data_IF_882254951243
#
_entry.id   IF_882254951243
#
_cell.length_a   1.000
_cell.length_b   1.000
_cell.length_c   1.000
_cell.angle_alpha   90.00
_cell.angle_beta   90.00
_cell.angle_gamma   90.00
#
_symmetry.space_group_name_H-M   'P 1'
#
loop_
_entity.id
_entity.type
_entity.pdbx_description
1 polymer ?
#
# COMPACT_ATOMS: atom_id res chain seq x y z
N UNK A 1 19.35 4.37 26.33
CA UNK A 1 19.13 3.27 25.16
C UNK A 1 17.57 3.23 25.38
N UNK A 2 17.25 3.13 24.36
CA UNK A 2 15.48 3.20 23.77
C UNK A 2 15.87 2.27 22.54
N UNK A 3 15.11 0.96 22.62
CA UNK A 3 15.28 0.27 21.71
C UNK A 3 13.56 -0.32 21.24
N UNK A 4 13.25 0.46 19.84
CA UNK A 4 11.84 0.19 19.43
C UNK A 4 12.15 -0.81 18.74
N UNK A 5 10.69 -2.06 19.19
CA UNK A 5 10.59 -3.68 18.71
C UNK A 5 9.58 -3.05 17.02
N UNK A 6 9.80 -2.53 16.32
CA UNK A 6 9.88 -1.64 15.49
C UNK A 6 10.54 -1.32 14.50
N UNK A 7 10.20 -0.85 12.53
CA UNK A 7 11.33 -0.35 11.83
C UNK A 7 10.74 1.45 11.93
N UNK A 8 9.93 1.50 12.17
CA UNK A 8 9.11 3.24 12.19
C UNK A 8 9.37 3.24 14.01
N UNK A 9 10.18 4.92 13.77
CA UNK A 9 11.27 5.25 15.31
C UNK A 9 9.96 6.43 15.30
N UNK A 10 8.84 6.45 14.76
CA UNK A 10 7.78 7.74 14.65
C UNK A 10 7.28 8.15 16.04
N UNK A 11 7.80 6.94 17.19
CA UNK A 11 7.01 6.75 18.17
C UNK A 11 7.48 7.61 19.65
N UNK A 12 9.03 7.57 18.49
CA UNK A 12 10.00 8.33 20.05
C UNK A 12 10.45 9.44 19.29
N UNK A 13 10.48 10.82 20.34
CA UNK A 13 10.78 12.07 20.01
C UNK A 13 12.29 12.17 19.52
N UNK A 14 12.89 12.02 18.62
CA UNK A 14 14.24 11.77 18.23
C UNK A 14 15.37 12.69 18.90
N UNK A 15 14.46 13.89 18.97
CA UNK A 15 15.16 14.95 18.85
C UNK A 15 15.63 15.46 20.35
N UNK A 16 14.35 15.02 21.25
CA UNK A 16 14.80 15.10 23.10
C UNK A 16 15.60 14.03 23.30
N UNK A 17 15.69 12.58 22.54
CA UNK A 17 16.38 11.77 23.20
C UNK A 17 17.87 12.10 22.69
N UNK A 18 18.09 12.49 21.44
CA UNK A 18 19.72 13.00 21.48
C UNK A 18 20.14 14.47 22.01
N UNK A 19 18.93 15.14 22.85
CA UNK A 19 19.34 16.26 23.60
C UNK A 19 19.79 15.25 25.08
N UNK A 20 19.23 14.56 25.37
CA UNK A 20 19.31 13.78 26.41
C UNK A 20 20.28 13.01 26.39
N UNK A 21 21.43 12.46 25.35
CA UNK A 21 22.28 11.74 25.16
C UNK A 21 21.45 9.99 24.90
N UNK A 22 20.62 10.40 24.64
CA UNK A 22 19.84 8.75 24.54
C UNK A 22 19.79 8.03 23.41
N UNK A 23 20.53 7.19 23.02
CA UNK A 23 20.42 6.54 21.83
C UNK A 23 19.25 6.06 21.83
N UNK A 24 18.98 5.99 20.54
CA UNK A 24 17.29 5.04 19.63
C UNK A 24 17.45 3.94 19.03
N UNK A 25 17.64 3.02 18.97
CA UNK A 25 17.38 1.97 18.18
C UNK A 25 16.12 1.22 17.50
N UNK A 26 16.17 0.69 16.20
CA UNK A 26 15.01 0.09 15.82
C UNK A 26 15.41 -1.27 15.60
N UNK A 27 14.06 -2.14 15.03
CA UNK A 27 14.50 -3.72 14.19
C UNK A 27 14.37 -2.84 12.55
N UNK A 28 14.95 -3.51 11.71
CA UNK A 28 14.76 -3.06 10.87
C UNK A 28 14.44 -4.49 10.09
N UNK A 29 13.92 -4.59 8.58
CA UNK A 29 13.67 -5.60 7.70
C UNK A 29 13.43 -7.02 8.29
N UNK A 30 12.75 -6.40 9.36
CA UNK A 30 11.93 -7.53 10.04
C UNK A 30 10.45 -7.88 9.29
N UNK A 31 9.49 -9.04 9.02
CA UNK A 31 8.61 -9.51 8.66
C UNK A 31 8.28 -8.48 6.99
N UNK A 32 9.61 -8.59 6.76
CA UNK A 32 9.10 -7.78 5.28
C UNK A 32 8.14 -8.90 4.20
N UNK A 33 7.82 -10.37 4.43
CA UNK A 33 7.66 -10.98 3.54
C UNK A 33 6.24 -10.96 4.24
N UNK A 34 5.89 -10.87 5.47
CA UNK A 34 4.57 -10.98 6.20
C UNK A 34 3.58 -9.82 5.53
N UNK A 35 4.41 -8.53 5.48
CA UNK A 35 3.72 -7.20 5.15
C UNK A 35 3.20 -7.14 3.20
N UNK A 36 4.54 -7.94 2.69
CA UNK A 36 4.48 -7.69 1.44
C UNK A 36 2.76 -8.71 1.17
N UNK A 37 3.28 -9.95 1.72
CA UNK A 37 1.95 -10.92 1.52
C UNK A 37 0.52 -10.37 2.59
N UNK A 38 0.21 -9.16 3.31
CA UNK A 38 -0.39 -8.73 3.62
C UNK A 38 -1.31 -7.64 2.80
N UNK A 39 -0.03 -7.04 1.93
CA UNK A 39 -0.34 -6.22 0.82
C UNK A 39 -0.96 -6.90 -0.13
N UNK A 40 -0.87 -7.84 -0.92
CA UNK A 40 -1.84 -8.63 -1.85
C UNK A 40 -2.94 -9.15 -1.22
N UNK A 41 -2.85 -10.03 -0.17
CA UNK A 41 -4.30 -10.31 0.66
C UNK A 41 -4.90 -9.03 0.63
N UNK A 42 -5.00 -7.70 0.83
CA UNK A 42 -6.20 -6.36 0.63
C UNK A 42 -6.17 -6.14 -0.73
N UNK A 43 -5.46 -6.44 -2.09
CA UNK A 43 -5.26 -5.87 -3.16
C UNK A 43 -6.35 -7.08 -3.77
N UNK A 44 -5.85 -7.92 -3.71
CA UNK A 44 -7.18 -9.69 -3.87
C UNK A 44 -8.40 -9.13 -3.54
N UNK A 45 -8.39 -9.19 -1.73
CA UNK A 45 -9.85 -9.16 -1.95
C UNK A 45 -11.01 -8.07 -2.06
N UNK A 46 -9.90 -6.58 -2.48
CA UNK A 46 -10.98 -5.77 -3.00
C UNK A 46 -10.82 -5.80 -4.88
N UNK A 47 -9.98 -6.60 -5.59
CA UNK A 47 -10.58 -6.74 -6.71
C UNK A 47 -11.13 -7.76 -7.38
N UNK A 48 -11.15 -8.98 -6.17
CA UNK A 48 -12.08 -10.03 -6.51
C UNK A 48 -13.45 -9.84 -5.38
N UNK A 49 -14.12 -8.66 -4.89
CA UNK A 49 -14.85 -8.65 -4.11
C UNK A 49 -14.79 -9.74 -2.72
N UNK A 50 -13.92 -10.26 -2.77
CA UNK A 50 -13.69 -11.60 -1.60
C UNK A 50 -14.68 -11.75 -0.14
N UNK A 51 -14.58 -10.25 0.26
CA UNK A 51 -15.31 -9.78 1.70
C UNK A 51 -16.88 -9.84 0.80
N UNK A 52 -16.98 -9.44 0.17
CA UNK A 52 -18.88 -9.46 -0.36
C UNK A 52 -18.98 -10.56 -0.94
N UNK A 53 -18.60 -11.90 -1.32
CA UNK A 53 -18.67 -12.72 -1.75
C UNK A 53 -19.03 -13.45 -0.46
N UNK A 54 -17.81 -13.72 0.42
CA UNK A 54 -17.89 -14.51 1.38
C UNK A 54 -19.10 -14.42 2.19
N UNK A 55 -19.64 -13.04 2.49
CA UNK A 55 -21.11 -12.71 2.74
C UNK A 55 -22.26 -12.95 2.21
N UNK A 56 -22.04 -13.53 1.41
CA UNK A 56 -23.49 -13.54 0.41
C UNK A 56 -23.55 -14.90 0.29
N UNK A 57 -22.15 -15.96 0.41
CA UNK A 57 -22.14 -17.32 0.90
C UNK A 57 -22.95 -17.59 2.71
N UNK A 58 -22.40 -17.42 2.90
CA UNK A 58 -23.04 -16.60 4.67
C UNK A 58 -24.56 -16.93 4.79
N UNK A 59 -24.78 -15.45 4.15
CA UNK A 59 -26.24 -15.47 3.85
C UNK A 59 -27.14 -16.48 3.13
N UNK A 60 -26.06 -17.34 2.64
CA UNK A 60 -27.05 -18.24 1.27
C UNK A 60 -27.22 -17.96 -0.19
N UNK A 61 -26.77 -17.10 -0.24
CA UNK A 61 -27.05 -16.49 -1.82
C UNK A 61 -26.62 -17.77 -2.95
N UNK A 62 -25.51 -17.82 -2.32
CA UNK A 62 -25.05 -19.11 -3.10
C UNK A 62 -25.62 -20.49 -3.93
N UNK A 63 -25.96 -20.57 -2.63
CA UNK A 63 -27.83 -21.78 -3.04
C UNK A 63 -28.64 -21.91 -3.60
N UNK A 64 -29.02 -20.33 -3.15
CA UNK A 64 -30.36 -19.73 -4.47
C UNK A 64 -29.77 -19.48 -5.74
N UNK A 65 -28.90 -19.36 -5.98
CA UNK A 65 -28.49 -18.68 -7.61
C UNK A 65 -29.07 -20.15 -8.73
N UNK A 66 -29.64 -19.68 -9.96
CA UNK A 66 -30.58 -19.96 -10.35
C UNK A 66 -29.32 -21.02 -11.40
N UNK A 67 -28.37 -20.14 -11.51
CA UNK A 67 -26.83 -20.49 -12.66
C UNK A 67 -26.30 -21.75 -11.98
N UNK A 68 -25.52 -22.03 -12.24
CA UNK A 68 -24.27 -22.93 -12.13
C UNK A 68 -23.06 -22.22 -10.95
N UNK A 69 -22.55 -20.52 -11.02
CA UNK A 69 -22.15 -19.55 -10.36
C UNK A 69 -22.77 -18.89 -9.88
N UNK A 70 -22.40 -18.15 -9.33
CA UNK A 70 -22.76 -16.70 -8.52
C UNK A 70 -22.52 -15.17 -8.85
N UNK A 71 -23.05 -14.76 -9.63
CA UNK A 71 -21.80 -13.15 -10.13
C UNK A 71 -23.28 -12.29 -9.69
N UNK A 72 -22.77 -11.97 -8.28
CA UNK A 72 -23.22 -10.65 -7.59
C UNK A 72 -22.35 -9.76 -7.69
N UNK A 73 -21.03 -9.83 -7.74
CA UNK A 73 -19.98 -8.67 -7.66
C UNK A 73 -19.22 -8.73 -8.53
N UNK A 74 -18.82 -7.76 -9.58
CA UNK A 74 -18.04 -7.65 -10.18
C UNK A 74 -16.35 -8.21 -9.72
N UNK A 75 -15.37 -8.91 -10.55
CA UNK A 75 -13.96 -9.99 -10.16
C UNK A 75 -13.15 -9.21 -11.27
N UNK A 76 -12.28 -8.27 -10.83
CA UNK A 76 -11.11 -7.66 -11.60
C UNK A 76 -9.86 -8.70 -11.31
N UNK A 77 -9.66 -8.81 -12.58
CA UNK A 77 -8.03 -9.18 -12.69
C UNK A 77 -7.10 -8.35 -12.40
N UNK A 78 -5.71 -8.66 -12.10
CA UNK A 78 -4.58 -7.68 -12.05
C UNK A 78 -3.76 -8.15 -12.89
N UNK A 79 -3.99 -8.80 -14.12
CA UNK A 79 -3.21 -9.04 -15.16
C UNK A 79 -3.37 -7.81 -15.96
N UNK A 80 -2.22 -6.90 -16.34
CA UNK A 80 -2.17 -5.76 -16.84
C UNK A 80 -2.28 -4.49 -16.38
N UNK A 81 -3.13 -4.58 -15.14
CA UNK A 81 -3.54 -3.09 -14.10
C UNK A 81 -2.39 -2.95 -14.15
N UNK A 82 -2.28 -1.31 -13.78
CA UNK A 82 -0.93 -0.51 -13.11
C UNK A 82 -1.14 -0.53 -11.54
N UNK A 83 0.25 -0.95 -11.13
CA UNK A 83 0.55 -0.94 -9.78
C UNK A 83 1.49 0.77 -9.38
N UNK A 84 0.94 1.49 -8.74
CA UNK A 84 1.69 3.07 -7.86
C UNK A 84 2.30 2.59 -6.83
N UNK A 85 3.47 2.73 -6.64
CA UNK A 85 4.73 2.39 -5.02
C UNK A 85 4.68 3.78 -4.79
N UNK A 86 4.76 4.27 -3.64
CA UNK A 86 4.74 5.33 -2.64
C UNK A 86 6.05 4.51 -1.63
N UNK A 87 7.39 5.00 -1.97
CA UNK A 87 8.63 4.17 -1.10
C UNK A 87 9.38 3.15 -1.50
N UNK A 88 10.41 3.13 -2.16
CA UNK A 88 10.68 2.55 -3.22
C UNK A 88 11.92 1.55 -2.43
N UNK A 89 11.56 1.93 -1.13
CA UNK A 89 12.98 0.54 0.00
C UNK A 89 12.27 -0.92 0.26
N UNK A 90 12.95 -1.44 0.85
CA UNK A 90 12.82 -2.66 0.92
C UNK A 90 11.15 -3.55 1.04
N UNK A 91 9.99 -2.84 1.81
CA UNK A 91 8.83 -3.31 1.28
C UNK A 91 8.19 -2.91 -0.09
N UNK A 92 8.66 -1.81 -0.43
CA UNK A 92 7.95 -1.37 -1.98
C UNK A 92 8.92 -2.17 -3.03
N UNK A 93 10.14 -2.85 -2.93
CA UNK A 93 11.01 -4.02 -3.95
C UNK A 93 10.27 -5.24 -3.80
N UNK A 94 10.02 -5.73 -2.08
CA UNK A 94 8.81 -7.01 -2.02
C UNK A 94 7.91 -6.69 -2.58
N UNK A 95 7.07 -5.47 -2.51
CA UNK A 95 5.68 -5.71 -3.42
C UNK A 95 5.95 -5.80 -4.99
N UNK A 96 6.97 -4.79 -5.52
CA UNK A 96 7.09 -5.02 -6.32
C UNK A 96 7.40 -6.25 -7.70
N UNK A 97 8.35 -6.78 -6.93
CA UNK A 97 8.23 -8.49 -7.30
C UNK A 97 7.18 -9.06 -7.82
N UNK A 98 6.15 -9.15 -6.74
CA UNK A 98 5.18 -10.11 -6.38
C UNK A 98 4.25 -9.52 -7.19
N UNK A 99 4.23 -8.46 -7.23
CA UNK A 99 3.00 -7.98 -8.90
C UNK A 99 3.46 -8.47 -10.16
N UNK A 100 4.62 -8.62 -10.54
CA UNK A 100 5.40 -9.07 -11.36
C UNK A 100 4.73 -10.56 -11.59
N UNK A 101 4.76 -11.04 -10.52
CA UNK A 101 4.37 -12.36 -11.15
C UNK A 101 3.12 -12.33 -11.20
N UNK A 102 1.86 -11.66 -11.18
CA UNK A 102 0.75 -11.57 -10.98
C UNK A 102 0.51 -10.34 -12.60
N UNK A 103 1.64 -9.92 -13.44
CA UNK A 103 1.84 -9.59 -14.29
C UNK A 103 1.09 -8.50 -14.35
N UNK A 104 1.09 -7.31 -13.34
CA UNK A 104 1.08 -5.99 -13.04
C UNK A 104 2.29 -5.28 -13.57
N UNK A 105 1.80 -4.09 -14.13
CA UNK A 105 2.75 -2.41 -14.47
C UNK A 105 3.07 -1.60 -13.47
N UNK A 106 4.54 -2.06 -13.11
CA UNK A 106 4.71 -1.10 -12.12
C UNK A 106 5.15 0.11 -12.04
N UNK A 107 4.88 1.28 -11.50
CA UNK A 107 5.10 2.52 -11.39
C UNK A 107 5.68 3.08 -10.09
N UNK A 108 6.79 3.31 -10.10
CA UNK A 108 7.36 3.81 -8.20
C UNK A 108 7.24 5.39 -8.76
N UNK A 109 6.82 6.18 -7.37
CA UNK A 109 6.35 7.57 -7.34
C UNK A 109 7.93 8.18 -7.26
N UNK A 110 8.48 9.05 -7.56
CA UNK A 110 9.79 10.29 -6.91
C UNK A 110 9.55 10.19 -5.38
N UNK A 111 10.93 10.22 -4.83
CA UNK A 111 10.70 10.35 -3.12
C UNK A 111 10.43 11.78 -3.12
N UNK A 112 8.73 11.75 -2.05
CA UNK A 112 8.64 13.74 -1.78
C UNK A 112 10.19 14.40 -0.85
N UNK A 113 10.75 15.26 -1.39
CA UNK A 113 11.80 15.75 -0.44
C UNK A 113 13.08 15.17 -0.93
N UNK A 114 12.89 14.49 -1.64
CA UNK A 114 14.32 13.54 -2.32
C UNK A 114 15.00 13.92 -3.81
N UNK A 115 15.98 14.26 -4.24
CA UNK A 115 16.75 14.27 -5.10
C UNK A 115 15.96 14.26 -6.02
N UNK A 116 15.88 15.13 -7.38
CA UNK A 116 15.70 14.69 -8.79
C UNK A 116 15.96 13.38 -9.23
N UNK A 117 14.65 12.65 -9.81
CA UNK A 117 15.48 11.46 -10.56
C UNK A 117 14.29 11.63 -11.60
N UNK A 118 14.73 10.32 -12.54
CA UNK A 118 13.31 10.31 -13.93
C UNK A 118 12.15 9.41 -13.42
N UNK A 119 11.68 9.49 -12.39
CA UNK A 119 10.32 8.80 -11.74
C UNK A 119 9.19 9.98 -12.33
N UNK A 120 8.43 9.63 -11.61
CA UNK A 120 6.84 10.49 -12.21
C UNK A 120 6.79 10.94 -10.93
N UNK A 121 6.56 11.81 -10.43
CA UNK A 121 6.11 12.97 -9.14
C UNK A 121 4.74 12.11 -8.61
N UNK A 122 3.92 11.85 -7.48
CA UNK A 122 3.34 11.52 -7.32
C UNK A 122 2.02 11.71 -7.70
N UNK A 123 1.71 13.25 -8.05
CA UNK A 123 0.40 14.17 -8.87
C UNK A 123 0.64 13.32 -10.39
N UNK A 124 2.07 12.95 -11.00
CA UNK A 124 2.04 12.59 -12.41
C UNK A 124 1.45 10.94 -12.31
N UNK A 125 1.32 10.44 -11.37
CA UNK A 125 1.38 8.86 -11.36
C UNK A 125 0.37 8.49 -11.15
N UNK A 126 -0.70 9.28 -9.85
CA UNK A 126 -2.37 8.99 -9.37
C UNK A 126 -3.47 8.54 -10.41
N UNK A 127 -3.16 9.98 -11.69
CA UNK A 127 -4.25 9.15 -12.89
C UNK A 127 -3.92 7.89 -13.81
N UNK A 128 -2.48 7.45 -13.72
CA UNK A 128 -1.95 5.93 -14.71
C UNK A 128 -1.99 4.60 -13.76
N UNK A 129 -2.49 4.76 -12.42
CA UNK A 129 -2.36 3.53 -11.58
C UNK A 129 -4.18 3.12 -11.02
N UNK A 130 -3.85 1.59 -11.07
CA UNK A 130 -5.29 0.76 -10.98
C UNK A 130 -5.17 0.78 -9.16
N UNK A 131 -3.67 0.82 -8.49
CA UNK A 131 -3.97 0.50 -7.24
C UNK A 131 -2.37 1.50 -7.02
N UNK A 132 -3.00 2.08 -6.21
CA UNK A 132 -1.83 2.60 -5.08
C UNK A 132 -1.49 1.95 -4.05
N UNK A 133 0.18 2.20 -3.49
CA UNK A 133 -0.02 1.60 -2.41
C UNK A 133 1.65 2.09 -1.62
N UNK A 134 1.06 2.78 0.01
CA UNK A 134 2.62 3.27 0.55
C UNK A 134 3.08 2.37 1.60
N UNK A 135 4.82 2.38 1.05
CA UNK A 135 5.30 2.21 1.78
C UNK A 135 6.65 2.95 2.39
N UNK A 136 6.30 4.07 2.46
CA UNK A 136 6.77 5.45 3.43
C UNK A 136 7.02 5.33 4.33
N UNK A 137 8.24 6.01 5.37
CA UNK A 137 8.10 6.39 6.85
C UNK A 137 7.35 8.24 6.73
N UNK A 138 6.57 7.83 7.89
CA UNK A 138 5.78 9.30 8.31
C UNK A 138 6.87 10.08 8.86
N UNK A 139 6.82 10.94 8.29
CA UNK A 139 8.01 12.32 8.27
C UNK A 139 7.33 13.64 8.31
N UNK A 140 7.66 14.70 7.95
CA UNK A 140 7.33 16.39 7.96
C UNK A 140 6.74 15.98 6.35
N UNK A 141 7.41 15.35 5.28
CA UNK A 141 7.22 15.95 3.68
C UNK A 141 5.88 14.75 3.72
N UNK A 142 6.07 13.88 4.32
CA UNK A 142 5.19 12.67 3.95
C UNK A 142 3.50 12.59 4.76
N UNK A 143 3.34 13.71 6.18
CA UNK A 143 2.36 13.82 6.77
C UNK A 143 1.08 14.26 5.29
N UNK A 144 0.27 13.99 5.53
CA UNK A 144 -0.92 14.02 4.70
C UNK A 144 -0.88 13.95 3.22
N UNK A 145 0.65 13.31 2.77
CA UNK A 145 0.50 12.99 1.30
C UNK A 145 -0.73 12.61 0.33
N UNK A 146 -1.25 11.95 1.00
CA UNK A 146 -2.79 11.17 0.75
C UNK A 146 -3.90 11.68 0.82
N UNK A 147 -4.00 13.80 0.65
CA UNK A 147 -5.17 14.81 1.17
C UNK A 147 -6.11 14.49 -0.13
N UNK A 148 -7.28 15.21 0.04
CA UNK A 148 -8.29 15.30 -0.49
C UNK A 148 -8.11 15.29 -2.60
N UNK A 149 -6.69 16.55 -2.56
CA UNK A 149 -6.36 16.72 -3.88
C UNK A 149 -5.65 15.45 -4.49
N UNK A 150 -4.61 14.77 -4.10
CA UNK A 150 -4.36 13.43 -4.13
C UNK A 150 -5.14 12.11 -4.84
N UNK A 151 -6.40 12.16 -3.45
CA UNK A 151 -7.38 11.48 -3.75
C UNK A 151 -8.35 11.51 -5.30
N UNK A 152 -8.91 13.39 -5.12
CA UNK A 152 -9.57 13.63 -6.66
C UNK A 152 -8.84 13.60 -8.32
N UNK A 153 -6.88 13.37 -8.27
CA UNK A 153 -6.42 12.79 -9.03
C UNK A 153 -6.40 11.53 -9.69
N UNK A 154 -7.13 10.23 -8.45
CA UNK A 154 -6.75 8.90 -8.72
C UNK A 154 -8.25 8.77 -9.45
N UNK A 155 -7.86 7.37 -10.32
CA UNK A 155 -8.71 6.95 -10.73
C UNK A 155 -10.10 6.78 -9.89
N UNK A 156 -11.40 6.56 -9.95
CA UNK A 156 -12.14 6.60 -8.93
C UNK A 156 -12.60 5.21 -9.60
N UNK A 157 -11.47 4.09 -9.87
CA UNK A 157 -11.88 2.71 -9.89
C UNK A 157 -10.50 2.34 -8.97
N UNK A 158 -9.88 3.01 -8.88
CA UNK A 158 -8.70 2.95 -8.01
C UNK A 158 -8.35 2.50 -6.49
N UNK A 159 -7.79 1.20 -6.50
CA UNK A 159 -8.00 1.25 -4.81
C UNK A 159 -6.33 1.55 -3.96
N UNK A 160 -6.62 2.21 -3.22
CA UNK A 160 -5.19 2.96 -2.16
C UNK A 160 -4.92 1.98 -0.82
N UNK A 161 -3.36 1.24 -0.74
CA UNK A 161 -3.33 0.24 0.31
C UNK A 161 -2.80 0.83 1.21
N UNK A 162 -2.84 1.45 2.00
CA UNK A 162 -1.97 1.79 3.07
C UNK A 162 -1.18 1.04 4.14
N UNK A 163 -0.22 0.86 3.60
CA UNK A 163 0.42 -0.86 4.58
C UNK A 163 1.77 -0.03 5.36
N UNK A 164 1.62 1.53 5.69
CA UNK A 164 2.51 2.32 6.30
C UNK A 164 2.31 3.10 7.35
N UNK A 165 1.62 3.84 7.56
CA UNK A 165 1.13 4.66 8.41
C UNK A 165 0.44 5.22 8.22
N UNK A 166 -1.04 5.46 9.43
CA UNK A 166 -2.78 6.23 8.98
C UNK A 166 -2.37 8.09 8.51
N UNK A 167 -1.33 8.66 9.26
CA UNK A 167 -0.95 10.09 8.85
C UNK A 167 -0.03 10.26 7.24
N UNK A 168 -0.20 9.04 6.46
CA UNK A 168 0.54 9.48 5.20
C UNK A 168 -1.07 9.44 4.27
#
# INVERSE_FOLDING_TARGET
LIAVVATGTDVVDLQAAAELGVTVCNCQAYGTDSVVQHVFSLILALHTNLLSYHRAVQEGRWQQASQFCFMGFPIIELKGKSLGIVGYGTLGRGVARVAEAFGMKIVVARRPGGPPDDRPTLTEMLPEVDVLTLHCPLTGETRNLIDAAAISLMKPTAFLINAARGGI
#
